data_IF_419445424171
#
_entry.id   IF_419445424171
#
_cell.length_a   1.000
_cell.length_b   1.000
_cell.length_c   1.000
_cell.angle_alpha   90.00
_cell.angle_beta   90.00
_cell.angle_gamma   90.00
#
_symmetry.space_group_name_H-M   'P 1'
#
loop_
_entity.id
_entity.type
_entity.pdbx_description
1 polymer ?
#
# COMPACT_ATOMS: atom_id res chain seq x y z
N UNK A 1 -6.07 -52.18 32.40
CA UNK A 1 -7.10 -51.38 31.99
C UNK A 1 -6.63 -49.92 32.40
N UNK A 2 -6.29 -48.85 31.71
CA UNK A 2 -6.32 -47.80 32.01
C UNK A 2 -7.58 -46.73 32.38
N UNK A 3 -7.80 -46.81 32.91
CA UNK A 3 -9.14 -45.77 33.93
C UNK A 3 -8.95 -44.17 33.56
N UNK A 4 -7.61 -43.97 33.06
CA UNK A 4 -7.94 -42.62 32.45
C UNK A 4 -8.94 -42.17 31.24
N UNK A 5 -9.82 -42.58 30.44
CA UNK A 5 -10.55 -42.10 30.00
C UNK A 5 -11.55 -41.16 30.09
N UNK A 6 -12.08 -41.38 31.38
CA UNK A 6 -13.16 -40.41 31.69
C UNK A 6 -13.10 -39.73 32.16
N UNK A 7 -11.51 -39.11 33.54
CA UNK A 7 -11.00 -37.95 33.56
C UNK A 7 -10.75 -37.25 32.75
N UNK A 8 -10.40 -38.08 31.56
CA UNK A 8 -9.63 -36.97 30.31
C UNK A 8 -10.85 -36.56 29.45
N UNK A 9 -11.72 -37.12 29.14
CA UNK A 9 -13.12 -36.68 28.42
C UNK A 9 -13.74 -35.77 29.64
N UNK A 10 -13.45 -35.74 29.86
CA UNK A 10 -14.80 -34.91 31.46
C UNK A 10 -13.73 -33.61 30.96
N UNK A 11 -12.35 -33.73 31.40
CA UNK A 11 -11.25 -32.42 31.02
C UNK A 11 -11.46 -32.13 29.46
N UNK A 12 -11.35 -32.72 28.39
CA UNK A 12 -11.51 -32.19 27.14
C UNK A 12 -12.80 -31.76 27.09
N UNK A 13 -13.81 -31.71 27.39
CA UNK A 13 -15.17 -31.43 27.50
C UNK A 13 -15.06 -29.44 28.25
N UNK A 14 -14.16 -29.37 28.64
CA UNK A 14 -13.85 -28.64 29.52
C UNK A 14 -12.73 -27.34 28.72
N UNK A 15 -11.73 -28.11 28.10
CA UNK A 15 -10.35 -27.08 27.79
C UNK A 15 -11.01 -27.56 25.98
N UNK A 16 -11.60 -28.52 25.16
CA UNK A 16 -11.87 -28.51 24.06
C UNK A 16 -12.73 -26.71 23.61
N UNK A 17 -13.67 -26.63 23.84
CA UNK A 17 -13.99 -24.76 24.12
C UNK A 17 -13.26 -23.99 24.11
N UNK A 18 -12.72 -23.59 25.09
CA UNK A 18 -12.07 -22.47 25.32
C UNK A 18 -10.77 -22.63 24.44
N UNK A 19 -10.16 -23.60 24.11
CA UNK A 19 -9.00 -23.73 23.08
C UNK A 19 -9.75 -23.43 21.53
N UNK A 20 -10.91 -23.90 21.51
CA UNK A 20 -11.47 -23.47 20.12
C UNK A 20 -11.65 -22.38 20.09
N UNK A 21 -12.45 -21.50 21.14
CA UNK A 21 -12.86 -19.98 21.18
C UNK A 21 -11.04 -19.33 20.80
N UNK A 22 -10.39 -19.84 21.61
CA UNK A 22 -8.56 -19.27 21.42
C UNK A 22 -8.54 -19.20 20.25
N UNK A 23 -8.45 -20.25 19.37
CA UNK A 23 -8.05 -20.36 17.89
C UNK A 23 -8.76 -19.70 17.33
N UNK A 24 -10.11 -19.88 17.09
CA UNK A 24 -10.95 -18.77 16.30
C UNK A 24 -10.56 -17.46 16.51
N UNK A 25 -10.61 -16.62 18.14
CA UNK A 25 -10.17 -15.27 17.96
C UNK A 25 -8.55 -15.07 17.82
N UNK A 26 -7.60 -16.01 17.98
CA UNK A 26 -6.65 -16.03 17.07
C UNK A 26 -6.68 -15.85 15.65
N UNK A 27 -7.00 -16.60 14.67
CA UNK A 27 -7.33 -16.20 13.60
C UNK A 27 -8.16 -14.93 13.59
N UNK A 28 -9.49 -14.34 13.83
CA UNK A 28 -10.15 -13.68 13.47
C UNK A 28 -9.16 -12.69 13.65
N UNK A 29 -8.26 -12.10 14.47
CA UNK A 29 -7.53 -10.94 15.01
C UNK A 29 -6.37 -10.71 14.17
N UNK A 30 -5.92 -12.24 13.73
CA UNK A 30 -4.67 -11.86 12.66
C UNK A 30 -5.09 -11.68 11.31
N UNK A 31 -6.38 -11.72 10.97
CA UNK A 31 -6.81 -11.75 9.45
C UNK A 31 -7.54 -9.75 9.42
N UNK A 32 -7.92 -9.79 10.68
CA UNK A 32 -8.41 -8.21 11.10
C UNK A 32 -7.16 -7.53 10.99
N UNK A 33 -5.87 -7.96 11.84
CA UNK A 33 -4.89 -7.00 11.51
C UNK A 33 -4.06 -6.69 10.22
N UNK A 34 -4.12 -7.57 9.58
CA UNK A 34 -3.89 -8.43 8.29
C UNK A 34 -4.71 -6.92 7.46
N UNK A 35 -5.48 -7.27 7.38
CA UNK A 35 -6.63 -6.12 6.84
C UNK A 35 -6.59 -4.48 7.14
N UNK A 36 -6.51 -4.44 8.29
CA UNK A 36 -6.34 -3.17 8.85
C UNK A 36 -5.05 -2.13 8.27
N UNK A 37 -3.64 -3.02 8.87
CA UNK A 37 -2.43 -2.54 7.83
C UNK A 37 -2.31 -2.32 6.62
N UNK A 38 -3.36 -3.08 5.92
CA UNK A 38 -3.49 -2.53 3.99
C UNK A 38 -3.96 -1.58 4.30
N UNK A 39 -5.19 -1.20 4.90
CA UNK A 39 -6.03 0.12 4.66
C UNK A 39 -4.67 1.39 5.07
N UNK A 40 -4.52 1.06 6.23
CA UNK A 40 -3.66 2.03 7.02
C UNK A 40 -2.60 2.49 5.95
N UNK A 41 -2.17 1.54 5.25
CA UNK A 41 -0.64 1.68 4.33
C UNK A 41 -1.76 2.27 3.06
N UNK A 42 -2.69 2.43 2.38
CA UNK A 42 -3.53 3.27 1.10
C UNK A 42 -3.89 4.26 1.81
N UNK A 43 -4.48 4.60 3.33
CA UNK A 43 -4.70 5.43 3.61
C UNK A 43 -3.76 7.02 3.62
N UNK A 44 -2.66 5.96 3.90
CA UNK A 44 -1.21 6.78 3.99
C UNK A 44 -0.41 7.02 2.71
N UNK A 45 -0.58 6.41 1.97
CA UNK A 45 0.01 6.66 0.42
C UNK A 45 -0.63 7.53 -0.31
N UNK A 46 -2.51 7.66 -0.19
CA UNK A 46 -3.18 8.38 -0.20
C UNK A 46 -2.85 9.69 0.04
N UNK A 47 -2.91 9.99 1.23
CA UNK A 47 -2.71 11.25 1.56
C UNK A 47 -1.29 11.81 1.85
N UNK A 48 -0.48 11.19 0.88
CA UNK A 48 0.92 11.67 0.59
C UNK A 48 0.71 11.95 -1.39
N UNK A 49 -0.35 11.15 -2.05
CA UNK A 49 0.23 11.47 -3.04
C UNK A 49 -0.79 12.01 -4.05
N UNK A 50 -2.26 12.51 -3.09
CA UNK A 50 -3.07 13.29 -3.70
C UNK A 50 -2.44 14.60 -3.84
N UNK A 51 -2.05 15.43 -2.27
CA UNK A 51 -1.52 16.25 -2.32
C UNK A 51 -0.16 16.80 -3.38
N UNK A 52 0.70 15.93 -3.43
CA UNK A 52 1.68 15.87 -4.55
C UNK A 52 1.02 16.23 -5.86
N UNK A 53 -0.18 15.40 -6.53
CA UNK A 53 -0.22 15.51 -7.74
C UNK A 53 -0.82 17.20 -7.66
N UNK A 54 -1.41 17.81 -7.11
CA UNK A 54 -1.42 19.48 -7.34
C UNK A 54 -0.50 19.75 -7.10
N UNK A 55 0.30 19.71 -6.36
CA UNK A 55 1.55 20.66 -6.40
C UNK A 55 2.35 20.03 -7.64
N UNK A 56 2.18 18.85 -8.13
CA UNK A 56 2.90 18.71 -9.42
C UNK A 56 2.28 19.19 -10.69
N UNK A 57 1.26 19.37 -10.78
CA UNK A 57 0.65 19.88 -11.71
C UNK A 57 1.15 21.43 -11.59
N UNK A 58 0.99 22.07 -11.05
CA UNK A 58 1.62 23.35 -10.67
C UNK A 58 3.02 23.77 -10.78
N UNK A 59 3.72 22.27 -10.51
CA UNK A 59 5.31 22.62 -11.36
C UNK A 59 5.86 21.95 -12.77
N UNK A 60 4.39 21.11 -13.47
CA UNK A 60 4.64 20.84 -14.20
C UNK A 60 4.08 21.51 -15.52
N UNK A 61 2.98 22.53 -15.27
CA UNK A 61 2.66 24.17 -16.20
C UNK A 61 4.07 24.89 -16.20
N UNK A 62 4.57 25.12 -15.16
CA UNK A 62 5.66 25.80 -15.12
C UNK A 62 7.20 25.37 -15.76
N UNK A 63 7.00 24.35 -16.05
CA UNK A 63 7.91 23.17 -16.73
C UNK A 63 9.47 22.68 -15.66
N UNK A 64 9.09 23.16 -14.49
CA UNK A 64 10.44 23.55 -13.14
C UNK A 64 10.60 21.83 -12.74
N UNK A 65 11.07 20.65 -13.76
CA UNK A 65 11.90 19.93 -13.37
C UNK A 65 12.55 19.42 -11.85
N UNK A 66 13.03 20.82 -11.59
CA UNK A 66 14.00 20.82 -10.38
C UNK A 66 12.88 20.75 -9.50
N UNK A 67 12.53 21.74 -9.43
CA UNK A 67 11.28 21.83 -7.85
C UNK A 67 10.63 20.72 -7.85
N UNK A 68 9.77 19.91 -8.57
CA UNK A 68 9.40 19.00 -8.58
C UNK A 68 9.87 18.10 -8.25
N UNK A 69 11.43 17.47 -8.89
CA UNK A 69 12.76 16.89 -8.11
C UNK A 69 12.96 16.81 -6.65
N UNK A 70 12.72 17.96 -6.21
CA UNK A 70 12.96 18.40 -4.92
C UNK A 70 11.41 18.23 -3.67
N UNK A 71 10.41 18.22 -4.36
CA UNK A 71 9.62 17.43 -3.91
C UNK A 71 9.70 16.42 -3.26
N UNK A 72 9.14 15.39 -4.61
CA UNK A 72 9.17 14.08 -4.35
C UNK A 72 10.62 13.64 -3.66
N UNK A 73 11.72 14.19 -4.05
CA UNK A 73 12.86 13.83 -2.81
C UNK A 73 12.33 13.81 -1.19
N UNK A 74 12.04 14.98 -1.21
CA UNK A 74 11.64 15.07 0.53
C UNK A 74 10.27 14.55 0.87
N UNK A 75 9.42 14.04 0.13
CA UNK A 75 8.41 13.63 0.42
C UNK A 75 8.51 12.18 0.80
N UNK A 76 9.83 11.47 -0.30
CA UNK A 76 10.42 10.31 -0.20
C UNK A 76 10.75 10.18 1.15
N UNK A 77 11.89 11.12 1.48
CA UNK A 77 12.79 11.12 2.69
C UNK A 77 11.91 11.12 4.25
N UNK A 78 10.85 11.76 4.06
CA UNK A 78 10.26 12.20 5.27
C UNK A 78 8.85 10.88 5.60
N UNK A 79 8.82 10.06 4.16
CA UNK A 79 7.90 8.79 4.53
C UNK A 79 8.66 7.71 4.15
N UNK A 80 9.91 7.47 3.88
CA UNK A 80 10.82 6.48 3.85
C UNK A 80 10.42 5.14 4.47
N UNK A 81 9.74 5.20 5.81
CA UNK A 81 9.53 3.69 6.54
C UNK A 81 8.54 2.92 4.93
N UNK A 82 6.99 3.93 4.94
CA UNK A 82 5.93 3.31 3.45
C UNK A 82 6.80 3.48 1.92
N UNK A 83 7.11 4.21 1.69
CA UNK A 83 7.29 5.03 0.47
C UNK A 83 8.05 4.07 0.00
N UNK A 84 8.71 3.34 -1.10
CA UNK A 84 9.48 3.10 -1.82
C UNK A 84 10.03 4.02 -2.81
N UNK A 85 9.27 4.34 -3.97
CA UNK A 85 9.66 5.51 -5.08
C UNK A 85 8.68 5.90 -5.47
N UNK A 86 8.44 7.14 -5.99
CA UNK A 86 7.51 8.34 -6.06
C UNK A 86 8.24 8.85 -7.63
N UNK A 87 7.13 8.12 -8.63
CA UNK A 87 7.36 8.42 -10.03
C UNK A 87 6.15 9.51 -10.44
N UNK A 88 6.30 10.15 -11.55
CA UNK A 88 5.93 11.50 -12.16
C UNK A 88 5.89 11.20 -14.06
N UNK A 89 4.88 11.27 -14.23
CA UNK A 89 4.77 10.53 -16.03
C UNK A 89 4.22 11.86 -16.74
N UNK A 90 4.59 12.24 -17.67
CA UNK A 90 4.03 12.92 -18.69
C UNK A 90 2.61 12.40 -19.09
N UNK A 91 1.97 13.49 -19.84
CA UNK A 91 1.12 12.75 -20.47
C UNK A 91 0.80 12.31 -21.63
N UNK A 92 2.75 11.45 -22.26
CA UNK A 92 2.38 10.19 -22.92
C UNK A 92 3.06 9.06 -22.14
N UNK A 93 2.39 9.16 -21.05
CA UNK A 93 3.16 7.90 -19.93
C UNK A 93 4.41 7.73 -19.62
N UNK A 94 5.69 8.98 -20.43
CA UNK A 94 7.00 8.84 -20.11
C UNK A 94 7.09 9.38 -19.26
N UNK A 95 8.35 8.66 -17.93
CA UNK A 95 9.33 9.16 -17.03
C UNK A 95 9.35 10.77 -16.84
N UNK A 96 9.01 11.61 -16.02
CA UNK A 96 9.61 13.33 -16.50
C UNK A 96 10.32 13.29 -15.20
N UNK A 97 10.12 12.55 -13.75
CA UNK A 97 11.08 12.85 -12.59
C UNK A 97 11.01 10.94 -11.68
N UNK A 98 11.83 10.49 -11.00
CA UNK A 98 11.68 9.76 -10.13
C UNK A 98 12.66 10.38 -9.09
N UNK A 99 12.09 9.93 -7.42
CA UNK A 99 12.36 9.84 -6.02
C UNK A 99 13.61 8.60 -6.23
N UNK A 100 13.33 7.51 -6.95
CA UNK A 100 14.67 6.09 -6.97
C UNK A 100 14.41 5.47 -8.28
N UNK A 101 16.00 6.28 -8.60
CA UNK A 101 16.79 5.32 -10.07
C UNK A 101 16.96 3.93 -9.75
N UNK A 102 16.74 3.44 -8.67
CA UNK A 102 17.23 1.82 -8.49
C UNK A 102 15.93 1.15 -8.42
N UNK A 103 14.84 1.58 -8.40
CA UNK A 103 13.51 0.78 -8.97
C UNK A 103 13.11 1.17 -10.39
N UNK A 104 12.64 0.03 -11.36
CA UNK A 104 12.33 0.24 -12.36
C UNK A 104 10.79 0.96 -12.65
N UNK A 105 10.99 2.03 -13.11
CA UNK A 105 10.55 3.04 -13.38
C UNK A 105 9.19 2.31 -14.14
N UNK A 106 9.24 1.46 -15.04
CA UNK A 106 7.96 1.12 -15.97
C UNK A 106 7.45 -0.31 -15.25
N UNK A 107 7.57 -0.33 -13.91
CA UNK A 107 6.88 -0.92 -13.29
C UNK A 107 5.33 -0.42 -12.56
N UNK A 108 5.83 0.96 -12.85
CA UNK A 108 4.64 1.64 -11.89
C UNK A 108 3.90 2.33 -13.64
N UNK A 109 4.29 2.14 -14.49
CA UNK A 109 3.79 2.92 -15.81
C UNK A 109 2.58 2.35 -16.03
N UNK A 110 1.26 3.27 -16.70
CA UNK A 110 0.58 2.78 -16.82
C UNK A 110 0.47 1.86 -18.03
N UNK A 111 -0.22 0.16 -18.45
CA UNK A 111 0.50 -0.11 -19.79
C UNK A 111 -0.22 0.81 -20.84
N UNK A 112 0.08 0.31 -22.93
CA UNK A 112 -0.14 0.89 -23.31
C UNK A 112 -1.29 0.92 -23.56
N UNK A 113 -2.89 0.75 -23.17
CA UNK A 113 -4.05 0.93 -23.46
C UNK A 113 -4.63 0.84 -22.13
N UNK A 114 -3.80 1.43 -21.25
CA UNK A 114 -4.79 1.95 -20.14
C UNK A 114 -5.12 3.40 -19.92
N UNK A 115 -6.30 3.93 -19.82
CA UNK A 115 -6.53 5.50 -19.95
C UNK A 115 -6.07 5.62 -18.26
N UNK A 116 -5.78 6.98 -18.42
CA UNK A 116 -5.24 7.73 -17.10
C UNK A 116 -6.19 7.83 -15.92
N UNK A 117 -5.96 7.32 -14.85
CA UNK A 117 -7.04 7.04 -14.11
C UNK A 117 -7.81 7.92 -13.31
N UNK A 118 -8.84 8.84 -13.47
CA UNK A 118 -9.60 9.90 -12.95
C UNK A 118 -9.86 9.95 -11.42
N UNK A 119 -9.29 9.12 -10.93
CA UNK A 119 -9.75 8.84 -9.49
C UNK A 119 -8.42 7.67 -8.78
N UNK A 120 -7.83 8.01 -7.27
CA UNK A 120 -6.84 7.20 -6.90
C UNK A 120 -7.21 6.03 -7.19
N UNK A 121 -5.68 5.01 -8.03
CA UNK A 121 -5.96 3.80 -8.44
C UNK A 121 -5.05 2.55 -7.29
N UNK A 122 -5.25 1.89 -6.71
CA UNK A 122 -4.51 1.10 -5.94
C UNK A 122 -4.63 -0.37 -6.86
N UNK A 123 -2.99 -0.83 -7.14
CA UNK A 123 -2.30 -2.37 -7.65
C UNK A 123 -1.36 -2.96 -6.82
N UNK A 124 -1.80 -3.84 -6.78
CA UNK A 124 -0.78 -4.92 -5.81
C UNK A 124 0.13 -5.12 -6.76
N UNK A 125 1.87 -5.31 -6.84
CA UNK A 125 2.60 -6.10 -6.88
C UNK A 125 3.63 -6.85 -6.26
N UNK A 126 2.99 -8.20 -5.89
CA UNK A 126 3.47 -9.10 -4.68
C UNK A 126 3.14 -8.35 -3.49
N UNK A 127 4.49 -7.90 -2.63
CA UNK A 127 4.46 -7.69 -1.66
C UNK A 127 4.24 -5.75 -1.05
N UNK A 128 4.19 -5.09 -2.89
CA UNK A 128 4.35 -3.59 -2.85
C UNK A 128 2.84 -3.51 -3.55
N UNK A 129 2.43 -2.17 -2.94
CA UNK A 129 1.58 -1.44 -3.19
C UNK A 129 1.85 -0.26 -3.82
N UNK A 130 1.20 0.29 -5.19
CA UNK A 130 1.26 0.93 -6.17
C UNK A 130 -0.11 1.81 -6.49
N UNK A 131 0.08 3.06 -5.88
CA UNK A 131 -0.91 3.96 -6.15
C UNK A 131 -0.42 4.91 -7.18
N UNK A 132 -1.96 5.11 -8.05
CA UNK A 132 -1.73 5.95 -9.17
C UNK A 132 -2.71 7.12 -9.12
N UNK A 133 -2.54 8.18 -9.49
CA UNK A 133 -3.39 8.95 -9.17
C UNK A 133 -3.02 10.04 -10.35
N UNK A 134 -4.23 10.04 -11.28
CA UNK A 134 -4.23 11.75 -12.54
C UNK A 134 -4.95 12.97 -11.97
N UNK A 135 -4.53 13.99 -12.81
CA UNK A 135 -4.91 15.42 -12.60
C UNK A 135 -6.83 15.31 -12.42
N UNK A 136 -7.17 16.38 -11.62
CA UNK A 136 -8.59 16.04 -11.39
C UNK A 136 -9.34 16.74 -12.69
N UNK A 137 -8.86 17.60 -13.38
CA UNK A 137 -9.42 18.55 -14.61
C UNK A 137 -8.94 18.56 -16.00
#
# INVERSE_FOLDING_TARGET
>A
MTNYSLRARMMILILAPTVLIGLLLSIFFVVHRYNDLQRQLEDAGASIIEPLAVSTEYGMSLQNRESIGQLISVLHRRHSDIVRAISVYDENNRLFVTSNFHLDPSSMQLGSNVPFPRQLTVTRDGDIMILRTADYF
#
